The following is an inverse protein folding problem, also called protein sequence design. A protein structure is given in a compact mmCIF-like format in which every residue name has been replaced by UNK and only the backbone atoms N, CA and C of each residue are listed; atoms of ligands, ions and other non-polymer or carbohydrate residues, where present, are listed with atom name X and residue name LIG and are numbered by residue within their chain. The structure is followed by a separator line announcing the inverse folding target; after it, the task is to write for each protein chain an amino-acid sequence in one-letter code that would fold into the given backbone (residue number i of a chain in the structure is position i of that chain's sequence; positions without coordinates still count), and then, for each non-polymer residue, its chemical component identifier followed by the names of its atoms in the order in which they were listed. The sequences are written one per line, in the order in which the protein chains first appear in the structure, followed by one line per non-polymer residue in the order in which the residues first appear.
data_IF_446657981247
#
_entry.id   IF_446657981247
#
_cell.length_a   1.000
_cell.length_b   1.000
_cell.length_c   1.000
_cell.angle_alpha   90.00
_cell.angle_beta   90.00
_cell.angle_gamma   90.00
#
_symmetry.space_group_name_H-M   'P 1'
#
loop_
_entity.id
_entity.type
_entity.pdbx_description
1 polymer ?
#
# COMPACT_ATOMS: atom_id res chain seq x y z
N UNK A 1 24.98 -5.39 10.85
CA UNK A 1 24.23 -4.22 11.62
C UNK A 1 23.92 -2.95 10.52
N UNK A 2 22.56 -2.26 10.99
CA UNK A 2 22.21 -1.74 10.00
C UNK A 2 22.70 -0.60 9.18
N UNK A 3 24.09 0.41 10.44
CA UNK A 3 24.79 1.39 10.14
C UNK A 3 25.98 1.47 9.44
N UNK A 4 26.35 -0.04 9.36
CA UNK A 4 27.61 -0.43 8.14
C UNK A 4 27.06 -0.94 7.21
N UNK A 5 25.36 -1.04 6.97
CA UNK A 5 24.75 -1.90 5.86
C UNK A 5 24.30 -0.59 4.83
N UNK A 6 24.09 0.79 5.29
CA UNK A 6 23.07 2.00 4.90
C UNK A 6 23.36 2.09 3.54
N UNK A 7 24.98 1.70 2.76
CA UNK A 7 25.10 1.98 1.55
C UNK A 7 24.66 0.97 0.58
N UNK A 8 23.90 -0.10 1.54
CA UNK A 8 23.13 -1.03 0.56
C UNK A 8 21.88 -0.50 -0.35
N UNK A 9 21.41 -0.92 -1.25
CA UNK A 9 20.45 -0.32 -1.78
C UNK A 9 19.25 -0.89 -1.49
N UNK A 10 19.11 -2.12 -0.86
CA UNK A 10 18.21 -2.46 -0.26
C UNK A 10 17.40 -1.93 0.76
N UNK A 11 19.25 -1.78 2.11
CA UNK A 11 18.41 -1.04 3.09
C UNK A 11 17.71 0.61 2.59
N UNK A 12 18.72 1.00 1.92
CA UNK A 12 18.03 2.65 1.09
C UNK A 12 16.65 2.73 1.53
N UNK A 13 16.10 1.72 0.26
CA UNK A 13 14.57 1.68 0.11
C UNK A 13 14.10 1.55 1.32
N UNK A 14 14.43 0.65 2.47
CA UNK A 14 13.77 0.07 3.58
C UNK A 14 13.57 1.81 4.39
N UNK A 15 14.72 2.41 4.73
CA UNK A 15 14.41 3.68 5.16
C UNK A 15 13.67 4.61 5.12
N UNK A 16 13.81 4.80 3.18
CA UNK A 16 12.96 5.21 1.98
C UNK A 16 11.03 4.89 2.99
N UNK A 17 11.43 4.09 2.58
CA UNK A 17 9.72 3.38 3.37
C UNK A 17 9.42 3.53 4.72
N UNK A 18 10.00 3.39 5.39
CA UNK A 18 9.84 4.08 7.10
C UNK A 18 9.62 5.22 7.13
N UNK A 19 10.53 6.13 6.77
CA UNK A 19 10.38 7.57 6.94
C UNK A 19 8.90 8.15 6.03
N UNK A 20 8.83 7.57 5.05
CA UNK A 20 8.01 8.65 4.18
C UNK A 20 6.74 8.00 3.62
N UNK A 21 6.21 6.19 3.78
CA UNK A 21 4.91 5.66 3.40
C UNK A 21 3.69 6.05 4.36
N UNK A 22 4.22 7.65 5.06
CA UNK A 22 2.64 8.18 5.41
C UNK A 22 2.52 9.23 4.75
N UNK A 23 3.80 9.64 3.67
CA UNK A 23 3.33 11.25 3.07
C UNK A 23 2.28 10.20 1.71
N UNK A 24 2.01 11.52 1.50
CA UNK A 24 0.05 11.42 0.73
C UNK A 24 0.71 12.30 -0.82
N UNK A 25 0.29 12.12 -1.69
CA UNK A 25 0.80 12.80 -3.47
C UNK A 25 0.43 14.02 -3.23
N UNK A 26 -0.28 14.72 -2.08
CA UNK A 26 -0.74 15.85 -2.35
C UNK A 26 -0.06 16.90 -1.58
N UNK A 27 0.81 16.45 -0.58
CA UNK A 27 1.38 17.06 0.61
C UNK A 27 0.82 16.77 1.99
N UNK A 28 -0.29 16.36 1.88
CA UNK A 28 -1.02 16.57 3.48
C UNK A 28 -0.63 15.45 4.22
N UNK A 29 0.03 14.47 4.06
CA UNK A 29 1.01 13.66 4.48
C UNK A 29 1.82 14.15 5.79
N UNK A 30 2.37 13.13 6.60
CA UNK A 30 3.62 13.28 7.33
C UNK A 30 4.82 12.47 7.28
N UNK A 31 6.25 12.69 7.63
CA UNK A 31 6.66 13.74 8.50
C UNK A 31 7.05 15.00 8.28
N UNK A 32 7.13 15.14 6.72
CA UNK A 32 7.99 16.21 5.85
C UNK A 32 6.76 16.59 4.96
N UNK A 33 5.83 16.69 4.66
CA UNK A 33 4.55 17.19 4.01
C UNK A 33 5.31 16.87 2.51
N UNK A 34 5.96 15.95 2.23
CA UNK A 34 6.63 15.97 0.62
C UNK A 34 5.15 15.81 -0.30
N UNK A 35 5.36 16.34 -1.26
CA UNK A 35 4.69 16.00 -2.42
C UNK A 35 4.83 15.55 -3.89
N UNK A 36 3.74 14.42 -4.55
CA UNK A 36 4.29 14.32 -5.66
C UNK A 36 5.58 13.33 -5.92
N UNK A 37 6.50 13.78 -6.67
CA UNK A 37 7.07 12.95 -7.11
C UNK A 37 8.84 13.20 -6.11
N UNK A 38 8.46 14.25 -5.06
CA UNK A 38 9.52 14.01 -4.00
C UNK A 38 9.26 13.33 -3.13
N UNK A 39 8.12 12.35 -2.90
CA UNK A 39 8.12 11.28 -2.06
C UNK A 39 8.52 9.87 -3.24
N UNK A 40 9.41 9.23 -2.51
CA UNK A 40 10.22 7.86 -3.02
C UNK A 40 9.19 6.93 -3.66
N UNK A 41 9.46 6.55 -4.87
CA UNK A 41 8.69 5.65 -5.20
C UNK A 41 7.94 4.35 -4.60
N UNK A 42 9.04 3.54 -3.81
CA UNK A 42 9.02 2.57 -2.96
C UNK A 42 8.11 3.27 -1.93
N UNK A 43 8.48 4.37 -1.13
CA UNK A 43 7.24 4.62 -0.28
C UNK A 43 5.71 4.95 -0.68
N UNK A 44 6.07 5.14 -1.95
CA UNK A 44 3.91 5.65 -2.45
C UNK A 44 3.84 4.34 -2.75
N UNK A 45 4.07 2.90 -2.87
CA UNK A 45 3.58 1.73 -3.48
C UNK A 45 3.36 1.40 -2.01
N UNK A 46 4.18 1.84 -0.73
CA UNK A 46 4.07 0.79 0.29
C UNK A 46 2.63 1.79 0.68
N UNK A 47 2.57 2.90 0.49
CA UNK A 47 1.34 3.69 1.12
C UNK A 47 0.28 3.19 0.65
N UNK A 48 -0.13 3.00 -0.51
CA UNK A 48 -1.14 2.31 -1.36
C UNK A 48 -1.68 0.96 -1.02
N UNK A 49 -0.29 -0.26 -0.70
CA UNK A 49 -0.73 -1.19 -0.48
C UNK A 49 -1.24 -1.50 0.78
N UNK A 50 -0.74 -0.70 1.74
CA UNK A 50 -1.02 -0.60 3.34
C UNK A 50 -2.35 -0.04 3.56
N UNK A 51 -3.04 0.97 2.48
CA UNK A 51 -4.97 1.23 2.18
C UNK A 51 -5.21 0.28 1.52
N UNK A 52 -4.73 -0.19 0.96
CA UNK A 52 -5.39 -1.42 0.10
C UNK A 52 -6.03 -2.33 1.18
N UNK A 53 -4.42 -2.70 1.50
CA UNK A 53 -5.27 -4.34 2.93
C UNK A 53 -5.84 -3.56 4.05
N UNK A 54 -5.37 -2.44 4.39
CA UNK A 54 -6.52 -1.91 5.48
C UNK A 54 -8.38 -2.20 5.21
N UNK A 55 -8.57 -1.90 3.81
CA UNK A 55 -9.69 -2.19 3.49
C UNK A 55 -9.95 -3.02 3.02
N UNK A 56 -9.36 -4.41 2.80
CA UNK A 56 -10.02 -5.62 2.24
C UNK A 56 -9.54 -6.08 3.63
N UNK A 57 -8.68 -6.10 4.11
CA UNK A 57 -8.72 -6.50 5.91
C UNK A 57 -10.03 -6.74 6.33
N UNK A 58 -10.19 -7.55 7.57
CA UNK A 58 -11.30 -7.67 8.76
C UNK A 58 -10.34 -7.35 9.83
N UNK A 59 -10.65 -6.05 10.28
CA UNK A 59 -9.92 -5.68 11.47
C UNK A 59 -11.43 -4.92 12.32
N UNK A 60 -10.93 -5.71 13.96
CA UNK A 60 -12.02 -5.08 15.07
C UNK A 60 -13.60 -4.83 14.71
N UNK A 61 -13.89 -3.47 14.12
CA UNK A 61 -15.25 -3.10 13.96
C UNK A 61 -15.16 -2.68 12.73
N UNK A 62 -14.09 -2.91 12.02
CA UNK A 62 -13.82 -2.33 10.24
C UNK A 62 -14.61 -3.86 9.15
N UNK A 63 -15.93 -3.65 8.47
CA UNK A 63 -16.42 -4.67 7.35
C UNK A 63 -15.26 -4.50 6.27
N UNK A 64 -14.70 -5.79 5.91
CA UNK A 64 -13.47 -6.04 4.76
C UNK A 64 -14.79 -5.17 3.93
N UNK A 65 -14.26 -4.66 3.10
CA UNK A 65 -14.84 -4.13 1.46
C UNK A 65 -14.26 -5.52 0.30
N UNK A 66 -15.06 -5.50 -0.47
CA UNK A 66 -14.58 -6.55 -1.87
C UNK A 66 -13.25 -5.74 -2.68
N UNK A 67 -12.59 -6.13 -3.19
CA UNK A 67 -11.22 -6.04 -3.98
C UNK A 67 -11.74 -4.68 -5.09
N UNK A 68 -12.93 -5.06 -5.50
CA UNK A 68 -13.62 -3.92 -6.19
C UNK A 68 -14.04 -2.39 -5.37
N UNK A 69 -14.79 -2.79 -4.59
CA UNK A 69 -14.92 -1.12 -3.73
C UNK A 69 -13.77 -0.39 -2.85
N UNK A 70 -13.02 -1.41 -2.75
CA UNK A 70 -11.62 -1.22 -2.10
C UNK A 70 -10.70 -0.44 -3.25
N UNK A 71 -10.28 -0.85 -4.00
CA UNK A 71 -10.46 0.18 -5.38
C UNK A 71 -11.10 1.10 -5.84
N UNK A 72 -12.28 1.17 -5.67
CA UNK A 72 -13.08 1.99 -6.45
C UNK A 72 -13.18 3.58 -5.15
N UNK A 73 -12.54 3.28 -3.96
CA UNK A 73 -12.99 4.24 -2.61
C UNK A 73 -11.34 4.71 -2.80
N UNK A 74 -10.37 4.14 -3.23
CA UNK A 74 -8.79 4.35 -3.15
C UNK A 74 -8.67 5.35 -4.59
N UNK A 75 -9.40 5.34 -5.72
CA UNK A 75 -9.51 5.71 -6.25
C UNK A 75 -10.23 7.28 -6.72
N UNK A 76 -11.33 7.20 -5.66
CA UNK A 76 -12.29 8.56 -5.69
C UNK A 76 -11.26 9.20 -4.73
N UNK A 77 -10.56 9.21 -4.11
CA UNK A 77 -9.81 9.99 -3.01
C UNK A 77 -10.09 9.92 -1.36
N UNK A 78 -10.88 8.89 -1.25
CA UNK A 78 -11.74 8.61 0.09
C UNK A 78 -10.79 8.46 0.98
N UNK A 79 -9.42 7.66 0.73
CA UNK A 79 -8.37 7.84 2.01
C UNK A 79 -7.32 8.59 2.11
N UNK A 80 -7.35 9.68 1.11
CA UNK A 80 -6.05 10.70 0.86
C UNK A 80 -5.70 10.15 -0.80
N UNK A 81 -4.52 11.15 -0.72
CA UNK A 81 -4.43 11.53 -2.22
C UNK A 81 -3.61 9.91 -2.65
N UNK A 82 -3.33 9.55 -4.08
CA UNK A 82 -2.28 8.98 -4.45
C UNK A 82 -1.71 9.14 -5.35
N UNK A 83 -0.58 8.64 -5.70
CA UNK A 83 -0.02 8.67 -7.21
C UNK A 83 -1.43 8.10 -8.33
N UNK A 84 -1.68 9.16 -9.39
CA UNK A 84 -2.49 8.39 -10.12
C UNK A 84 -2.45 7.38 -10.84
N UNK A 85 -0.96 7.43 -11.14
CA UNK A 85 -0.33 6.17 -12.59
C UNK A 85 -0.35 5.04 -10.93
N UNK A 86 0.06 4.87 -9.78
CA UNK A 86 -0.44 3.73 -9.29
C UNK A 86 -1.94 3.64 -9.03
N UNK A 87 -2.63 4.06 -8.93
CA UNK A 87 -4.13 3.65 -8.88
C UNK A 87 -4.14 3.10 -10.03
N UNK A 88 -3.52 3.54 -11.49
CA UNK A 88 -4.15 2.61 -12.72
C UNK A 88 -3.65 1.64 -13.19
N UNK A 89 -2.54 1.48 -12.32
CA UNK A 89 -1.98 0.04 -12.08
C UNK A 89 -2.67 -0.96 -11.22
N UNK A 90 -2.89 -0.36 -9.93
CA UNK A 90 -3.99 -1.01 -9.22
C UNK A 90 -4.93 -1.54 -9.38
N UNK A 91 -5.51 -0.61 -10.47
CA UNK A 91 -6.88 -1.14 -10.85
C UNK A 91 -6.71 -2.25 -12.41
N UNK A 92 -5.46 -2.04 -13.19
CA UNK A 92 -5.23 -3.19 -14.26
C UNK A 92 -4.72 -4.25 -13.42
N UNK A 93 -4.23 -4.60 -12.38
CA UNK A 93 -4.22 -5.58 -11.32
C UNK A 93 -5.25 -6.39 -10.88
N UNK A 94 -6.23 -5.40 -10.54
CA UNK A 94 -7.29 -5.96 -10.05
C UNK A 94 -8.05 -6.94 -11.35
N UNK A 95 -8.38 -6.41 -12.28
CA UNK A 95 -8.99 -6.74 -13.65
C UNK A 95 -8.27 -7.65 -13.62
N UNK A 96 -6.77 -8.10 -13.77
CA UNK A 96 -6.18 -9.44 -14.25
C UNK A 96 -6.14 -10.43 -12.84
N UNK A 97 -6.33 -10.13 -11.83
CA UNK A 97 -6.70 -11.20 -10.95
C UNK A 97 -7.99 -11.28 -10.83
N UNK A 98 -8.88 -10.45 -11.57
CA UNK A 98 -10.54 -11.69 -11.42
C UNK A 98 -10.51 -12.64 -12.97
N UNK A 99 -9.71 -11.77 -13.56
CA UNK A 99 -9.93 -13.29 -14.56
C UNK A 99 -9.17 -14.28 -14.34
N UNK A 100 -7.71 -13.88 -13.59
CA UNK A 100 -7.46 -15.37 -13.37
C UNK A 100 -7.82 -16.14 -12.36
N UNK A 101 -8.75 -15.43 -11.68
CA UNK A 101 -9.38 -16.46 -10.46
C UNK A 101 -10.84 -17.05 -10.86
N UNK A 102 -11.42 -16.43 -12.09
CA UNK A 102 -12.69 -17.15 -12.67
C UNK A 102 -12.42 -18.64 -12.97
N UNK A 103 -13.40 -19.31 -12.20
CA UNK A 103 -13.41 -20.54 -12.14
C UNK A 103 -12.33 -21.08 -10.90
N UNK A 104 -11.77 -20.76 -10.31
CA UNK A 104 -10.74 -21.17 -9.24
C UNK A 104 -11.82 -21.09 -8.02
N UNK A 105 -11.15 -22.14 -6.93
CA UNK A 105 -11.59 -21.35 -5.15
C UNK A 105 -11.49 -20.78 -5.06
N UNK A 106 -12.03 -19.87 -4.29
CA UNK A 106 -11.99 -19.11 -3.34
C UNK A 106 -11.29 -19.37 -2.36
N UNK A 107 -10.01 -18.30 -2.71
CA UNK A 107 -8.92 -17.64 -1.54
C UNK A 107 -9.05 -18.41 -0.32
N UNK A 108 -8.87 -18.66 0.44
CA UNK A 108 -8.92 -18.83 1.96
C UNK A 108 -9.58 -17.11 2.41
N UNK A 109 -10.04 -16.86 3.35
CA UNK A 109 -10.26 -15.42 4.10
C UNK A 109 -8.72 -15.09 4.82
N UNK A 110 -8.26 -14.06 4.71
CA UNK A 110 -7.25 -13.24 5.04
C UNK A 110 -7.04 -13.62 6.69
N UNK A 111 -6.11 -13.55 7.63
CA UNK A 111 -6.13 -13.69 8.81
C UNK A 111 -6.40 -11.89 9.13
N UNK A 112 -7.07 -12.06 10.21
CA UNK A 112 -6.98 -10.72 10.95
C UNK A 112 -5.51 -10.43 11.26
N UNK A 113 -5.85 -9.26 11.28
CA UNK A 113 -4.14 -8.55 11.53
C UNK A 113 -3.34 -8.45 10.44
N UNK A 114 -3.35 -9.55 9.82
CA UNK A 114 -2.52 -9.21 8.66
C UNK A 114 -2.62 -8.24 7.83
N UNK A 115 -1.56 -7.32 7.59
CA UNK A 115 -1.13 -6.41 6.49
C UNK A 115 0.36 -6.82 6.47
N UNK A 116 0.54 -6.67 4.71
CA UNK A 116 1.84 -6.69 4.14
C UNK A 116 2.98 -5.60 4.46
N UNK A 117 2.27 -4.46 4.55
CA UNK A 117 2.98 -3.20 5.36
C UNK A 117 3.38 -3.35 6.27
N UNK A 118 2.56 -3.96 7.66
CA UNK A 118 3.36 -4.31 8.82
C UNK A 118 4.17 -5.05 8.50
N UNK A 119 4.23 -6.55 8.21
CA UNK A 119 5.28 -7.72 7.90
C UNK A 119 6.71 -7.05 7.49
N UNK A 120 6.33 -6.35 6.73
CA UNK A 120 7.51 -5.45 5.80
C UNK A 120 8.30 -5.16 6.73
N UNK A 121 7.30 -3.41 7.96
CA UNK A 121 7.99 -2.65 8.43
C UNK A 121 8.52 -3.59 10.08
N UNK A 122 8.13 -4.79 10.50
CA UNK A 122 8.55 -5.45 11.43
C UNK A 122 9.94 -6.15 11.09
N UNK A 123 10.23 -6.15 9.44
CA UNK A 123 11.64 -6.80 9.36
C UNK A 123 12.75 -5.95 9.16
N UNK A 124 11.92 -4.75 9.44
CA UNK A 124 12.70 -3.64 8.97
C UNK A 124 13.38 -3.16 10.56
#
# INVERSE_FOLDING_TARGET
NLSQSQDEPLVKFAIQICRWHHERWDGSGYPDGRKGDDIPIAAQVVALADAYDGLVGKWDKHEALSQEEAVAELTAGKRGAFNPLLLECLRDVEDRLAEETEGDPPAPPRKKGFSLTKLFLDEV
#
